data_IF_693439275634
#
_entry.id   IF_693439275634
#
_cell.length_a   1.000
_cell.length_b   1.000
_cell.length_c   1.000
_cell.angle_alpha   90.00
_cell.angle_beta   90.00
_cell.angle_gamma   90.00
#
_symmetry.space_group_name_H-M   'P 1'
#
loop_
_entity.id
_entity.type
_entity.pdbx_description
1 polymer ?
#
# COMPACT_ATOMS: atom_id res chain seq x y z
N UNK A 1 -26.60 8.36 4.91
CA UNK A 1 -25.55 8.81 3.42
C UNK A 1 -26.12 8.19 2.18
N UNK A 2 -26.14 8.84 1.09
CA UNK A 2 -26.31 8.51 0.10
C UNK A 2 -25.10 7.33 -0.38
N UNK A 3 -25.80 6.38 -0.89
CA UNK A 3 -24.35 5.58 -1.26
C UNK A 3 -23.35 5.30 -1.79
N UNK A 4 -23.29 6.19 -2.80
CA UNK A 4 -21.97 6.59 -3.44
C UNK A 4 -21.03 7.47 -2.59
N UNK A 5 -21.68 7.98 -1.65
CA UNK A 5 -20.54 8.88 -0.64
C UNK A 5 -20.70 7.65 0.54
N UNK A 6 -21.37 6.81 1.01
CA UNK A 6 -20.59 5.95 2.13
C UNK A 6 -20.18 4.91 1.16
N UNK A 7 -20.02 4.77 -0.15
CA UNK A 7 -19.13 4.35 -0.92
C UNK A 7 -17.35 4.84 -1.07
N UNK A 8 -17.65 5.83 -1.06
CA UNK A 8 -16.10 6.89 -0.90
C UNK A 8 -15.59 6.86 0.50
N UNK A 9 -16.03 6.78 1.67
CA UNK A 9 -15.74 6.60 2.95
C UNK A 9 -15.52 5.77 3.50
N UNK A 10 -15.90 4.29 2.60
CA UNK A 10 -15.28 3.08 2.56
C UNK A 10 -14.23 3.28 1.82
N UNK A 11 -13.93 3.34 0.88
CA UNK A 11 -12.96 3.59 0.05
C UNK A 11 -11.68 4.30 0.44
N UNK A 12 -12.21 5.47 1.54
CA UNK A 12 -11.32 6.08 2.44
C UNK A 12 -10.98 5.23 3.68
N UNK A 13 -12.03 4.61 4.13
CA UNK A 13 -10.84 3.55 5.16
C UNK A 13 -10.45 2.39 4.50
N UNK A 14 -10.04 2.63 3.50
CA UNK A 14 -8.92 1.51 2.39
C UNK A 14 -8.13 2.00 2.38
N UNK A 15 -8.18 3.10 2.13
CA UNK A 15 -6.61 4.34 1.76
C UNK A 15 -6.05 4.54 3.42
N UNK A 16 -5.44 3.20 3.82
CA UNK A 16 -4.70 3.40 5.28
C UNK A 16 -3.31 3.58 5.02
N UNK A 17 -2.62 4.12 5.69
CA UNK A 17 -1.04 3.91 5.98
C UNK A 17 -0.24 3.30 5.16
N UNK A 18 -0.77 1.74 5.68
CA UNK A 18 -0.18 0.30 4.93
C UNK A 18 -0.65 0.35 2.78
N UNK A 19 -2.09 0.88 2.69
CA UNK A 19 -2.42 0.76 1.16
C UNK A 19 -2.07 2.22 0.47
N UNK A 20 -2.29 3.63 1.20
CA UNK A 20 -2.21 4.45 0.01
C UNK A 20 -0.02 4.88 0.29
N UNK A 21 0.27 4.54 1.88
CA UNK A 21 1.73 4.94 1.38
C UNK A 21 2.29 3.74 1.16
N UNK A 22 2.80 2.96 1.61
CA UNK A 22 3.72 1.59 1.71
C UNK A 22 3.34 0.97 0.77
N UNK A 23 2.00 0.65 -0.04
CA UNK A 23 1.81 -0.36 -1.07
C UNK A 23 2.27 -0.11 -2.52
N UNK A 24 2.50 0.90 -3.17
CA UNK A 24 3.09 1.33 -4.16
C UNK A 24 4.56 0.68 -4.07
N UNK A 25 5.67 1.55 -2.65
CA UNK A 25 7.04 0.87 -2.78
C UNK A 25 7.09 -0.24 -1.76
N UNK A 26 6.03 -0.77 -1.20
CA UNK A 26 6.08 -2.57 -1.01
C UNK A 26 6.17 -3.72 -2.17
N UNK A 27 5.44 -3.13 -3.73
CA UNK A 27 5.04 -3.52 -4.64
C UNK A 27 6.20 -3.39 -5.05
N UNK A 28 7.16 -1.68 -5.54
CA UNK A 28 8.38 -1.63 -5.99
C UNK A 28 9.68 -2.88 -5.60
N UNK A 29 9.89 -2.42 -4.31
CA UNK A 29 10.58 -3.19 -3.40
C UNK A 29 10.23 -5.06 -3.25
N UNK A 30 9.19 -5.55 -3.42
CA UNK A 30 8.90 -6.87 -3.07
C UNK A 30 8.38 -7.59 -4.54
N UNK A 31 8.16 -6.83 -5.71
CA UNK A 31 8.23 -6.94 -6.70
C UNK A 31 6.60 -8.10 -6.50
N UNK A 32 6.55 -9.17 -7.38
CA UNK A 32 5.39 -10.06 -7.41
C UNK A 32 4.75 -10.42 -6.10
N UNK A 33 5.54 -10.88 -5.02
CA UNK A 33 5.17 -11.65 -4.03
C UNK A 33 3.93 -10.44 -3.23
N UNK A 34 4.65 -9.49 -3.43
CA UNK A 34 3.65 -8.23 -2.57
C UNK A 34 2.28 -8.10 -3.08
N UNK A 35 1.94 -8.50 -4.39
CA UNK A 35 0.85 -8.55 -5.08
C UNK A 35 -0.61 -9.65 -4.00
N UNK A 36 0.47 -10.50 -3.30
CA UNK A 36 -0.72 -11.11 -2.41
C UNK A 36 -0.99 -10.86 -0.75
N UNK A 37 -0.64 -9.20 -0.88
CA UNK A 37 -1.17 -8.45 0.29
C UNK A 37 -2.36 -7.60 -0.37
N UNK A 38 -2.26 -7.12 -2.07
CA UNK A 38 -3.32 -6.22 -3.02
C UNK A 38 -4.27 -7.09 -3.37
N UNK A 39 -4.31 -8.57 -3.46
CA UNK A 39 -5.24 -9.68 -3.90
C UNK A 39 -5.64 -9.93 -2.00
N UNK A 40 -5.42 -10.41 -1.28
CA UNK A 40 -5.87 -10.55 -0.31
C UNK A 40 -6.82 -9.72 0.67
N UNK A 41 -6.44 -8.09 0.32
CA UNK A 41 -7.33 -7.18 1.07
C UNK A 41 -8.46 -6.89 0.38
N UNK A 42 -8.29 -6.78 -1.15
CA UNK A 42 -9.43 -6.52 -2.00
C UNK A 42 -10.40 -8.12 -1.79
N UNK A 43 -9.59 -8.96 -1.81
CA UNK A 43 -10.13 -10.70 -1.32
C UNK A 43 -11.00 -10.26 -0.45
N UNK A 44 -11.18 -10.16 0.46
CA UNK A 44 -11.64 -9.85 1.80
C UNK A 44 -12.78 -8.96 2.40
N UNK A 45 -12.61 -7.24 1.41
CA UNK A 45 -13.50 -6.68 1.38
C UNK A 45 -14.57 -7.48 0.44
N UNK A 46 -13.81 -8.06 -0.56
CA UNK A 46 -15.35 -9.19 -1.44
C UNK A 46 -16.32 -10.18 -0.51
N UNK A 47 -15.06 -10.43 0.65
CA UNK A 47 -15.62 -11.81 1.01
C UNK A 47 -16.92 -11.10 2.14
N UNK A 48 -16.37 -10.04 3.05
CA UNK A 48 -16.69 -8.99 4.06
C UNK A 48 -18.33 -8.49 3.71
N UNK A 49 -18.26 -8.56 2.59
CA UNK A 49 -19.39 -7.26 1.95
C UNK A 49 -20.13 -8.63 1.26
N UNK A 50 -19.81 -9.43 0.84
CA UNK A 50 -20.92 -10.32 0.14
C UNK A 50 -21.68 -11.14 1.23
N UNK A 51 -20.71 -11.36 2.12
CA UNK A 51 -21.18 -12.53 3.31
C UNK A 51 -21.84 -11.56 4.46
N UNK A 52 -20.79 -11.09 4.84
CA UNK A 52 -21.42 -10.07 6.16
C UNK A 52 -22.03 -8.83 6.24
N UNK A 53 -21.86 -8.41 5.17
CA UNK A 53 -22.82 -6.95 4.99
C UNK A 53 -24.13 -7.16 5.12
N UNK A 54 -25.16 -8.32 4.08
CA UNK A 54 -26.71 -8.27 4.13
C UNK A 54 -26.62 -8.74 5.80
N UNK A 55 -26.27 -9.19 6.07
CA UNK A 55 -26.61 -10.48 7.79
C UNK A 55 -26.27 -9.07 8.56
N UNK A 56 -25.08 -8.69 8.83
CA UNK A 56 -25.04 -7.45 9.97
C UNK A 56 -26.21 -6.46 9.93
N UNK A 57 -25.89 -5.85 8.57
CA UNK A 57 -27.69 -4.89 8.24
C UNK A 57 -28.73 -5.17 9.03
N UNK A 58 -29.05 -7.15 8.43
CA UNK A 58 -30.26 -7.25 8.96
C UNK A 58 -30.85 -7.39 10.22
N UNK A 59 -29.58 -8.11 11.42
CA UNK A 59 -29.38 -8.23 12.15
C UNK A 59 -29.80 -7.12 13.19
N UNK A 60 -29.51 -5.47 12.88
CA UNK A 60 -29.47 -4.34 13.42
C UNK A 60 -28.95 -4.03 13.89
N UNK A 61 -27.88 -4.13 15.10
CA UNK A 61 -27.03 -4.44 15.94
C UNK A 61 -26.21 -3.03 15.45
N UNK A 62 -25.45 -2.56 16.44
CA UNK A 62 -24.17 -1.38 16.24
C UNK A 62 -23.16 -1.50 16.32
N UNK A 63 -22.60 -2.65 16.75
CA UNK A 63 -21.46 -2.88 16.75
C UNK A 63 -21.00 -4.56 16.92
N UNK A 64 -19.92 -4.92 16.06
CA UNK A 64 -19.68 -6.15 16.03
C UNK A 64 -19.84 -6.82 17.10
N UNK A 65 -19.42 -6.46 18.60
CA UNK A 65 -19.31 -7.70 19.63
C UNK A 65 -20.87 -7.63 20.02
N UNK A 66 -21.99 -6.65 20.31
CA UNK A 66 -23.29 -7.22 20.15
C UNK A 66 -24.02 -8.02 19.39
N UNK A 67 -23.60 -7.74 17.97
CA UNK A 67 -23.82 -8.81 16.92
C UNK A 67 -23.67 -10.50 17.72
N UNK A 68 -21.81 -10.46 17.97
CA UNK A 68 -21.61 -11.61 18.76
C UNK A 68 -22.00 -12.29 19.87
N UNK A 69 -22.68 -11.54 21.02
CA UNK A 69 -23.06 -11.52 22.27
C UNK A 69 -24.71 -11.97 21.79
N UNK A 70 -25.62 -11.28 21.36
CA UNK A 70 -26.80 -11.69 20.79
C UNK A 70 -26.71 -13.05 20.09
N UNK A 71 -25.80 -13.17 19.17
CA UNK A 71 -26.21 -14.55 18.47
C UNK A 71 -25.52 -15.64 19.40
N UNK A 72 -24.51 -15.81 19.94
CA UNK A 72 -23.84 -16.85 20.29
C UNK A 72 -24.88 -16.66 22.28
N UNK A 73 -25.13 -15.90 22.53
CA UNK A 73 -25.54 -15.77 24.17
C UNK A 73 -24.74 -15.66 24.80
N UNK A 74 -24.94 -14.75 26.20
CA UNK A 74 -24.33 -14.54 27.30
C UNK A 74 -23.43 -13.17 27.49
N UNK A 75 -22.54 -13.03 28.12
CA UNK A 75 -22.07 -11.99 28.45
C UNK A 75 -20.49 -12.08 28.07
N UNK A 76 -20.07 -13.32 28.53
CA UNK A 76 -19.09 -13.81 28.30
C UNK A 76 -18.19 -14.13 26.53
N UNK A 77 -19.25 -14.26 26.17
CA UNK A 77 -19.49 -13.95 24.52
C UNK A 77 -19.02 -12.60 23.76
N UNK A 78 -19.46 -11.92 24.47
CA UNK A 78 -19.11 -10.32 24.55
C UNK A 78 -18.10 -10.09 24.76
N UNK A 79 -17.76 -10.31 25.90
CA UNK A 79 -16.50 -9.69 26.88
C UNK A 79 -15.91 -10.11 25.64
N UNK A 80 -15.23 -11.46 25.80
CA UNK A 80 -14.61 -11.68 24.52
C UNK A 80 -14.57 -11.11 23.28
N UNK A 81 -15.22 -10.68 22.60
CA UNK A 81 -15.77 -10.07 21.42
C UNK A 81 -14.81 -8.72 21.88
N UNK A 82 -15.10 -7.87 22.56
CA UNK A 82 -14.84 -6.32 23.07
C UNK A 82 -13.43 -6.72 23.76
N UNK A 83 -12.81 -7.70 23.71
CA UNK A 83 -11.31 -7.65 24.07
C UNK A 83 -10.62 -7.61 22.92
N UNK A 84 -10.97 -8.92 22.20
CA UNK A 84 -10.05 -8.91 20.31
C UNK A 84 -10.52 -7.97 19.96
N UNK A 85 -12.05 -6.75 19.92
CA UNK A 85 -11.84 -5.64 19.06
C UNK A 85 -11.13 -4.49 19.39
N UNK A 86 -10.76 -4.52 21.05
CA UNK A 86 -9.56 -3.45 21.75
C UNK A 86 -8.41 -3.77 20.98
N UNK A 87 -7.96 -4.86 20.96
CA UNK A 87 -6.67 -5.44 21.08
C UNK A 87 -6.93 -5.70 19.07
N UNK A 88 -7.15 -5.93 18.23
CA UNK A 88 -7.11 -5.04 17.06
C UNK A 88 -7.05 -3.73 16.72
N UNK A 89 -8.17 -2.99 17.13
CA UNK A 89 -8.41 -1.50 16.95
C UNK A 89 -6.88 -0.85 17.08
N UNK A 90 -6.15 -1.18 18.40
CA UNK A 90 -5.28 -0.98 19.00
C UNK A 90 -3.90 -1.01 18.06
N UNK A 91 -4.02 -2.31 17.69
CA UNK A 91 -2.46 -2.55 16.66
C UNK A 91 -2.57 -1.98 15.30
N UNK A 92 -3.79 -1.73 15.09
CA UNK A 92 -4.05 -1.27 13.23
C UNK A 92 -4.24 0.55 13.71
N UNK A 93 -4.54 1.10 14.78
CA UNK A 93 -4.08 2.56 15.09
C UNK A 93 -2.64 3.02 15.46
N UNK A 94 -2.05 1.98 16.26
CA UNK A 94 -0.88 2.15 16.32
C UNK A 94 0.28 1.90 14.84
N UNK A 95 -0.05 1.29 13.36
CA UNK A 95 0.25 1.53 12.84
C UNK A 95 -0.01 2.50 12.04
N UNK A 96 -1.40 3.35 11.89
CA UNK A 96 -1.44 4.27 11.49
C UNK A 96 -1.12 5.65 11.56
N UNK A 97 -0.89 5.85 13.16
CA UNK A 97 -0.15 6.70 13.86
C UNK A 97 1.26 6.74 12.95
N UNK A 98 1.76 5.71 13.37
CA UNK A 98 3.15 5.64 12.61
C UNK A 98 3.13 6.16 11.02
N UNK A 99 2.59 5.74 10.37
CA UNK A 99 2.62 6.21 8.78
C UNK A 99 2.07 7.62 8.89
N UNK A 100 1.37 8.26 9.62
CA UNK A 100 0.91 9.63 10.19
C UNK A 100 2.10 10.59 10.17
N UNK A 101 2.91 9.90 11.36
CA UNK A 101 4.14 10.55 11.68
C UNK A 101 5.22 10.58 11.11
N UNK A 102 5.27 10.19 9.95
CA UNK A 102 6.29 9.86 9.03
C UNK A 102 6.21 10.53 8.32
N UNK A 103 5.08 10.67 7.39
CA UNK A 103 4.37 11.71 6.15
C UNK A 103 4.78 13.12 7.14
N UNK A 104 4.24 13.41 8.25
CA UNK A 104 4.24 14.43 8.52
C UNK A 104 5.78 15.01 8.97
N UNK A 105 6.21 14.39 9.35
CA UNK A 105 7.95 14.40 9.50
C UNK A 105 8.83 14.66 8.27
N UNK A 106 8.14 14.27 7.22
CA UNK A 106 8.81 14.27 6.14
C UNK A 106 8.40 15.61 5.17
N UNK A 107 6.60 15.98 5.28
CA UNK A 107 6.09 16.90 4.77
C UNK A 107 6.64 18.16 5.57
N UNK A 108 6.43 18.13 6.59
CA UNK A 108 6.67 19.20 7.14
C UNK A 108 8.48 19.35 8.03
N UNK A 109 9.21 18.91 7.77
CA UNK A 109 10.66 18.25 8.07
C UNK A 109 10.22 18.83 9.97
N UNK A 110 10.03 18.22 10.49
CA UNK A 110 9.83 18.21 12.12
C UNK A 110 10.18 16.80 12.57
N UNK A 111 10.33 16.80 13.48
CA UNK A 111 10.53 15.45 14.26
C UNK A 111 9.89 14.50 14.34
N UNK A 112 9.78 12.90 13.72
CA UNK A 112 9.14 12.20 14.26
C UNK A 112 7.90 12.52 14.98
N UNK A 113 8.27 12.61 16.30
CA UNK A 113 7.83 12.46 17.72
C UNK A 113 6.28 13.57 17.66
N UNK A 114 7.00 14.62 16.84
CA UNK A 114 5.99 16.15 16.56
C UNK A 114 5.07 15.72 15.98
N UNK A 115 5.51 14.98 14.60
CA UNK A 115 4.54 14.42 13.65
C UNK A 115 3.08 13.62 13.91
N UNK A 116 3.78 12.87 14.98
CA UNK A 116 2.93 12.09 15.41
C UNK A 116 1.83 12.39 15.94
N UNK A 117 2.55 13.66 17.27
CA UNK A 117 1.31 14.57 18.09
C UNK A 117 0.42 15.44 16.87
N UNK A 118 1.19 16.38 16.13
CA UNK A 118 -0.11 16.83 14.87
C UNK A 118 -1.10 15.66 14.48
N UNK A 119 -0.76 14.66 13.96
CA UNK A 119 -1.37 13.62 13.45
C UNK A 119 -2.77 12.93 14.55
N UNK A 120 -2.37 12.89 15.95
CA UNK A 120 -3.16 12.44 17.03
C UNK A 120 -3.86 13.20 16.97
N UNK A 121 -3.94 14.59 17.87
CA UNK A 121 -4.23 15.40 18.21
C UNK A 121 -5.59 15.98 16.82
N UNK A 122 -5.08 16.21 15.02
CA UNK A 122 -5.84 15.84 14.42
C UNK A 122 -7.52 15.43 14.43
N UNK A 123 -7.31 13.78 14.61
CA UNK A 123 -7.75 13.00 14.34
C UNK A 123 -8.11 13.24 15.92
N UNK A 124 -7.92 13.17 16.63
CA UNK A 124 -9.61 13.18 18.10
C UNK A 124 -9.37 14.03 18.05
N UNK A 125 -9.69 15.48 17.71
CA UNK A 125 -10.48 16.30 17.66
C UNK A 125 -11.69 16.53 16.50
N UNK A 126 -11.50 15.66 15.35
CA UNK A 126 -12.52 15.61 14.35
C UNK A 126 -13.29 14.25 14.87
N UNK A 127 -12.74 13.25 15.75
CA UNK A 127 -13.94 12.27 15.68
C UNK A 127 -14.72 12.49 17.22
N UNK A 128 -13.76 13.12 18.04
CA UNK A 128 -14.64 13.74 19.60
C UNK A 128 -15.70 14.45 19.15
N UNK A 129 -15.74 15.68 18.37
CA UNK A 129 -16.29 16.54 18.63
C UNK A 129 -17.74 16.25 17.39
N UNK A 130 -17.51 15.39 16.32
CA UNK A 130 -18.25 15.01 15.27
C UNK A 130 -19.02 13.71 15.14
N UNK A 131 -18.72 12.88 15.47
CA UNK A 131 -19.04 11.31 15.70
C UNK A 131 -19.36 10.76 14.26
N UNK A 132 -19.99 9.88 13.98
CA UNK A 132 -19.88 9.32 12.76
C UNK A 132 -20.29 9.66 11.98
N UNK A 133 -21.47 10.64 11.86
CA UNK A 133 -21.87 11.31 10.86
C UNK A 133 -20.62 12.52 10.16
N UNK A 134 -19.47 13.03 10.97
CA UNK A 134 -18.86 14.10 10.48
C UNK A 134 -17.53 13.21 10.06
N UNK A 135 -17.20 12.05 11.28
CA UNK A 135 -16.24 11.44 10.21
C UNK A 135 -16.58 10.69 8.86
N UNK A 136 -17.38 10.45 8.46
CA UNK A 136 -17.91 9.85 7.08
C UNK A 136 -17.87 11.10 6.12
N UNK A 137 -18.61 12.16 6.19
CA UNK A 137 -18.42 13.55 5.11
C UNK A 137 -16.72 13.98 5.03
N UNK A 138 -16.23 13.87 6.29
CA UNK A 138 -14.24 14.07 6.17
C UNK A 138 -13.96 13.03 5.55
N UNK A 139 -13.88 11.78 5.54
CA UNK A 139 -13.60 10.96 4.63
C UNK A 139 -14.14 10.35 3.46
N UNK A 140 -15.58 11.50 2.86
CA UNK A 140 -15.43 11.56 1.44
C UNK A 140 -14.31 12.43 1.09
N UNK A 141 -14.14 13.52 1.81
CA UNK A 141 -13.66 15.01 1.11
C UNK A 141 -12.18 13.73 0.92
N UNK A 142 -11.65 13.43 2.14
CA UNK A 142 -10.30 12.87 2.00
C UNK A 142 -10.43 11.94 0.94
N UNK A 143 -11.06 11.08 0.71
CA UNK A 143 -11.36 10.16 -0.40
C UNK A 143 -10.67 10.98 -1.86
N UNK A 144 -11.74 11.89 -1.95
CA UNK A 144 -11.59 12.86 -3.49
C UNK A 144 -9.61 13.40 -3.51
N UNK A 145 -9.31 13.90 -2.37
CA UNK A 145 -8.26 14.55 -2.82
C UNK A 145 -6.98 13.29 -2.30
N UNK A 146 -7.19 12.12 -1.70
CA UNK A 146 -6.31 11.35 -1.94
C UNK A 146 -6.42 10.46 -3.28
N UNK A 147 -7.17 10.17 -3.80
CA UNK A 147 -7.31 9.70 -5.47
C UNK A 147 -6.58 10.59 -6.52
N UNK A 148 -7.26 11.68 -5.98
CA UNK A 148 -6.54 12.77 -7.18
C UNK A 148 -4.99 12.94 -6.84
N UNK A 149 -4.45 12.61 -5.32
CA UNK A 149 -3.18 12.86 -5.72
C UNK A 149 -2.45 11.55 -5.83
N UNK A 150 -2.94 10.49 -6.00
CA UNK A 150 -2.28 9.02 -6.51
C UNK A 150 -2.31 9.07 -7.76
N UNK A 151 -3.48 9.80 -8.64
CA UNK A 151 -3.26 9.64 -9.70
C UNK A 151 -2.40 10.64 -10.66
N UNK A 152 -2.38 11.59 -10.23
CA UNK A 152 -1.41 12.31 -10.79
C UNK A 152 -0.26 11.95 -11.10
N UNK A 153 0.93 11.44 -9.83
CA UNK A 153 1.99 11.14 -10.67
C UNK A 153 2.24 9.56 -11.24
N UNK A 154 0.71 8.46 -11.17
CA UNK A 154 0.64 7.79 -12.28
C UNK A 154 0.89 8.22 -13.54
N UNK A 155 -0.11 9.04 -13.64
CA UNK A 155 -0.31 9.80 -14.97
C UNK A 155 0.87 10.47 -15.72
N UNK A 156 1.00 11.12 -14.86
CA UNK A 156 2.60 12.03 -15.16
C UNK A 156 3.96 11.79 -15.79
N UNK A 157 4.18 10.39 -14.46
CA UNK A 157 5.48 9.23 -15.37
C UNK A 157 5.25 8.73 -16.31
N UNK A 158 3.34 8.27 -16.76
CA UNK A 158 3.01 7.52 -18.01
C UNK A 158 3.12 8.19 -19.26
N UNK A 159 3.01 9.57 -18.72
CA UNK A 159 2.96 10.21 -20.04
C UNK A 159 4.34 10.95 -20.42
N UNK A 160 5.22 10.62 -19.80
CA UNK A 160 6.67 11.61 -19.43
C UNK A 160 7.64 10.65 -19.44
N UNK A 161 6.90 9.10 -19.84
CA UNK A 161 8.03 8.09 -20.24
C UNK A 161 7.70 7.35 -21.49
N UNK A 162 6.83 8.10 -22.23
CA UNK A 162 5.51 7.67 -23.35
C UNK A 162 5.02 6.36 -23.01
N UNK A 163 4.73 5.52 -21.85
CA UNK A 163 4.31 4.31 -21.34
C UNK A 163 2.52 4.69 -21.84
N UNK A 164 2.25 5.36 -22.54
CA UNK A 164 0.81 5.47 -23.04
C UNK A 164 0.22 6.62 -21.70
N UNK A 165 -1.30 6.92 -22.78
CA UNK A 165 -2.28 8.05 -21.93
C UNK A 165 -2.80 7.13 -20.89
N UNK A 166 -3.16 6.01 -20.79
CA UNK A 166 -4.43 5.50 -20.08
C UNK A 166 -3.21 3.86 -19.56
N UNK A 167 -2.65 4.50 -18.57
CA UNK A 167 -1.43 3.55 -17.81
C UNK A 167 -2.04 2.43 -17.16
N UNK A 168 -2.91 1.94 -16.81
CA UNK A 168 -3.65 1.25 -16.37
C UNK A 168 -4.29 0.47 -17.62
N UNK A 169 -4.23 0.07 -18.91
CA UNK A 169 -4.58 -0.22 -19.58
C UNK A 169 -3.68 -1.47 -19.93
N UNK A 170 -2.04 -0.23 -20.08
CA UNK A 170 -0.77 -0.60 -20.47
C UNK A 170 -0.21 -1.26 -19.76
N UNK A 171 -0.79 -1.55 -18.41
CA UNK A 171 0.23 -2.06 -16.89
C UNK A 171 0.70 -3.54 -17.23
N UNK A 172 0.01 -4.57 -18.12
CA UNK A 172 0.52 -5.84 -18.63
C UNK A 172 2.14 -5.57 -19.50
N UNK A 173 2.12 -4.35 -20.79
CA UNK A 173 2.98 -4.49 -21.55
C UNK A 173 4.43 -3.59 -20.81
N UNK A 174 3.69 -3.19 -19.41
CA UNK A 174 4.83 -2.70 -18.76
C UNK A 174 5.79 -3.04 -18.05
N UNK A 175 4.90 -4.24 -17.58
CA UNK A 175 5.59 -5.22 -16.72
C UNK A 175 6.27 -6.05 -17.29
N UNK A 176 6.15 -6.61 -18.55
CA UNK A 176 6.63 -7.09 -19.34
C UNK A 176 7.90 -6.67 -19.76
N UNK A 177 7.83 -5.24 -20.54
CA UNK A 177 9.43 -4.74 -20.45
C UNK A 177 10.17 -4.51 -19.77
N UNK A 178 9.42 -4.23 -17.87
CA UNK A 178 10.18 -4.14 -16.73
C UNK A 178 11.24 -5.47 -16.73
N UNK A 179 10.15 -6.76 -17.00
CA UNK A 179 10.96 -8.00 -16.74
C UNK A 179 12.10 -8.21 -17.73
N UNK A 180 11.91 -7.61 -18.87
CA UNK A 180 13.40 -7.38 -19.96
C UNK A 180 14.08 -6.88 -19.25
N UNK A 181 14.25 -5.72 -18.82
CA UNK A 181 15.18 -5.17 -18.15
C UNK A 181 15.92 -5.50 -17.10
N UNK A 182 15.10 -5.62 -15.92
CA UNK A 182 15.34 -6.60 -15.00
C UNK A 182 16.16 -7.53 -14.91
N UNK A 183 15.99 -8.69 -16.33
CA UNK A 183 16.56 -9.56 -16.70
C UNK A 183 18.02 -9.35 -17.08
N UNK A 184 18.13 -7.89 -17.73
CA UNK A 184 19.54 -6.97 -18.38
C UNK A 184 20.60 -7.27 -17.41
N UNK A 185 19.95 -6.43 -16.17
CA UNK A 185 20.73 -5.87 -14.89
C UNK A 185 20.78 -7.13 -13.94
N UNK A 186 20.52 -8.59 -14.30
CA UNK A 186 20.57 -9.39 -13.79
C UNK A 186 19.74 -9.75 -11.91
N UNK A 187 18.61 -9.15 -12.43
CA UNK A 187 17.76 -9.43 -11.04
C UNK A 187 16.83 -10.64 -12.04
N UNK A 188 16.85 -11.64 -11.44
CA UNK A 188 16.47 -13.19 -11.54
C UNK A 188 15.83 -13.61 -10.58
N UNK A 189 14.88 -14.16 -10.90
CA UNK A 189 13.49 -14.67 -10.53
C UNK A 189 14.16 -14.78 -8.74
N UNK A 190 15.55 -15.08 -8.32
CA UNK A 190 15.68 -15.27 -6.65
C UNK A 190 16.95 -13.74 -6.15
N UNK A 191 16.18 -13.38 -5.27
CA UNK A 191 16.51 -12.26 -5.00
C UNK A 191 18.12 -12.63 -3.97
N UNK A 192 17.66 -13.86 -3.34
CA UNK A 192 18.60 -14.38 -2.27
C UNK A 192 20.13 -14.60 -3.17
N UNK A 193 19.85 -15.15 -4.79
CA UNK A 193 21.16 -15.42 -5.52
C UNK A 193 21.90 -13.98 -5.75
N UNK A 194 20.93 -12.87 -6.04
CA UNK A 194 21.71 -11.60 -5.91
C UNK A 194 22.19 -10.96 -4.88
N UNK A 195 21.96 -11.51 -4.05
CA UNK A 195 22.51 -10.53 -2.43
C UNK A 195 23.81 -11.57 -2.11
N UNK A 196 23.93 -13.25 -2.63
CA UNK A 196 24.93 -13.77 -2.43
C UNK A 196 26.00 -13.36 -3.03
N UNK A 197 25.59 -12.32 -4.27
CA UNK A 197 27.17 -12.17 -4.73
C UNK A 197 27.11 -10.82 -4.75
N UNK A 198 27.06 -10.02 -4.04
CA UNK A 198 27.46 -8.76 -3.56
C UNK A 198 28.42 -8.74 -2.76
N UNK A 199 29.18 -7.98 -2.78
CA UNK A 199 30.46 -8.04 -1.87
C UNK A 199 31.34 -6.48 -1.60
N UNK A 200 31.38 -5.73 -0.61
CA UNK A 200 32.10 -4.51 -0.85
C UNK A 200 34.00 -4.83 -1.66
N UNK A 201 34.04 -3.64 -2.06
CA UNK A 201 35.52 -3.39 -2.35
C UNK A 201 36.39 -4.41 -2.14
N UNK A 202 36.27 -4.41 -0.86
CA UNK A 202 37.53 -5.46 0.09
C UNK A 202 37.10 -7.17 0.34
N UNK A 203 35.92 -7.03 -0.91
CA UNK A 203 35.46 -8.89 -1.10
C UNK A 203 35.12 -8.92 0.45
N UNK A 204 34.20 -7.98 1.43
CA UNK A 204 33.21 -8.97 2.16
C UNK A 204 32.38 -9.02 1.23
N UNK A 205 31.65 -9.90 2.40
CA UNK A 205 30.06 -9.81 2.07
C UNK A 205 29.15 -8.88 2.37
N UNK A 206 28.66 -8.26 1.57
CA UNK A 206 27.73 -7.31 2.08
C UNK A 206 26.41 -7.87 3.16
N UNK A 207 26.51 -7.95 4.48
CA UNK A 207 25.55 -8.35 5.67
C UNK A 207 24.36 -7.85 5.56
N UNK A 208 22.85 -7.75 5.64
CA UNK A 208 21.99 -6.71 6.41
C UNK A 208 21.53 -5.66 5.68
N UNK A 209 21.49 -5.87 4.20
CA UNK A 209 21.05 -4.78 3.10
C UNK A 209 19.72 -5.63 3.63
N UNK A 210 18.18 -4.58 4.20
CA UNK A 210 17.15 -4.96 4.03
C UNK A 210 16.28 -4.90 3.12
N UNK A 211 16.94 -4.45 1.91
CA UNK A 211 15.90 -3.94 0.63
C UNK A 211 16.83 -4.36 -0.36
N UNK A 212 16.62 -5.16 -0.66
CA UNK A 212 16.52 -5.87 -2.28
C UNK A 212 15.48 -5.84 -2.74
N UNK A 213 15.51 -5.38 -3.87
CA UNK A 213 14.55 -5.34 -4.55
C UNK A 213 14.26 -6.67 -5.51
N UNK A 214 12.81 -7.08 -5.63
CA UNK A 214 12.17 -8.19 -6.38
C UNK A 214 12.00 -8.21 -7.27
N UNK A 215 12.12 -9.13 -7.79
CA UNK A 215 11.63 -9.03 -9.84
C UNK A 215 10.07 -8.85 -9.89
N UNK A 216 9.69 -8.13 -10.69
CA UNK A 216 8.15 -7.34 -10.28
C UNK A 216 7.42 -8.66 -11.15
N UNK A 217 8.36 -8.81 -12.69
CA UNK A 217 7.89 -10.37 -13.43
C UNK A 217 7.87 -11.86 -12.95
N UNK A 218 9.05 -11.70 -12.17
CA UNK A 218 9.53 -12.80 -11.59
C UNK A 218 8.51 -13.67 -10.65
N UNK A 219 7.93 -15.23 -11.09
CA UNK A 219 7.32 -15.58 -9.84
C UNK A 219 8.31 -16.23 -9.66
N UNK A 220 8.23 -16.10 -7.56
CA UNK A 220 9.45 -17.31 -7.39
C UNK A 220 9.02 -18.63 -7.55
N UNK A 221 10.38 -19.23 -8.14
CA UNK A 221 10.05 -20.96 -8.20
C UNK A 221 9.50 -21.94 -7.52
N UNK A 222 8.76 -23.21 -7.48
CA UNK A 222 8.58 -23.78 -7.23
C UNK A 222 7.30 -24.20 -6.27
N UNK A 223 6.81 -25.50 -5.84
CA UNK A 223 5.38 -25.51 -5.09
C UNK A 223 5.29 -24.90 -3.74
N UNK A 224 6.43 -24.73 -3.12
CA UNK A 224 6.54 -23.99 -1.81
C UNK A 224 6.22 -22.34 -1.65
N UNK A 225 7.01 -21.68 -2.46
CA UNK A 225 6.57 -20.79 -3.18
C UNK A 225 4.94 -20.25 -3.22
N UNK A 226 4.24 -20.86 -4.09
CA UNK A 226 3.41 -21.10 -4.36
C UNK A 226 2.40 -21.08 -3.47
N UNK A 227 2.93 -22.22 -2.09
CA UNK A 227 1.79 -22.09 -0.60
C UNK A 227 2.19 -20.69 -0.23
N UNK A 228 3.40 -20.65 -0.13
CA UNK A 228 3.48 -19.26 0.59
C UNK A 228 2.64 -18.04 0.33
N UNK A 229 2.97 -18.21 -1.04
CA UNK A 229 1.58 -16.86 -1.89
C UNK A 229 0.05 -17.24 -0.93
N UNK A 230 -0.32 -18.34 -1.76
CA UNK A 230 -1.70 -18.15 -1.04
C UNK A 230 -1.84 -18.34 -0.23
N UNK A 231 -1.20 -18.89 0.87
CA UNK A 231 -1.56 -18.78 2.21
C UNK A 231 -1.25 -17.24 2.71
N UNK A 232 -0.52 -16.72 2.28
CA UNK A 232 -0.17 -14.96 2.55
C UNK A 232 -1.90 -14.37 2.31
N UNK A 233 -2.11 -14.47 1.00
CA UNK A 233 -3.57 -14.22 0.49
C UNK A 233 -4.55 -14.26 1.17
N UNK A 234 -4.82 -15.76 1.36
CA UNK A 234 -6.14 -16.14 2.44
C UNK A 234 -5.66 -15.41 3.82
N UNK A 235 -4.91 -15.48 4.70
CA UNK A 235 -4.69 -14.57 5.74
C UNK A 235 -4.68 -13.58 5.92
N UNK A 236 -4.44 -12.69 4.63
CA UNK A 236 -4.66 -11.28 4.54
C UNK A 236 -6.54 -11.34 4.43
N UNK A 237 -6.97 -11.93 3.31
CA UNK A 237 -8.09 -12.24 2.90
C UNK A 237 -9.43 -12.10 4.71
N UNK A 238 -8.88 -13.49 5.23
CA UNK A 238 -10.06 -13.51 6.34
C UNK A 238 -9.51 -12.14 7.05
N UNK A 239 -8.35 -11.77 7.16
CA UNK A 239 -8.26 -10.99 8.31
C UNK A 239 -8.98 -10.05 8.27
N UNK A 240 -8.64 -8.62 6.56
CA UNK A 240 -9.62 -8.03 6.15
C UNK A 240 -10.98 -7.72 6.02
N UNK A 241 -11.88 -9.35 5.88
CA UNK A 241 -12.98 -9.91 6.21
C UNK A 241 -13.78 -9.21 7.47
N UNK A 242 -12.85 -9.69 8.39
CA UNK A 242 -13.16 -9.49 9.68
C UNK A 242 -13.05 -8.49 10.88
N UNK A 243 -11.95 -6.85 9.68
CA UNK A 243 -11.69 -5.65 10.33
C UNK A 243 -13.07 -4.89 10.86
N UNK A 244 -13.55 -4.89 12.11
CA UNK A 244 -14.54 -4.18 12.99
C UNK A 244 -14.59 -2.83 12.25
N UNK A 245 -13.50 -1.80 12.20
CA UNK A 245 -13.90 -0.45 11.42
C UNK A 245 -14.61 -0.38 10.25
N UNK A 246 -14.67 -1.20 9.36
CA UNK A 246 -15.57 -1.51 8.24
C UNK A 246 -16.71 -1.98 8.05
N UNK A 247 -16.51 -3.24 8.83
CA UNK A 247 -18.22 -3.61 9.31
C UNK A 247 -18.98 -2.58 9.56
N UNK A 248 -18.64 -2.04 10.11
CA UNK A 248 -19.52 -0.47 11.33
C UNK A 248 -19.75 -0.01 9.89
N UNK A 249 -19.37 0.37 8.59
CA UNK A 249 -20.08 1.26 7.74
C UNK A 249 -21.25 0.19 7.22
N UNK A 250 -21.69 -0.86 7.38
CA UNK A 250 -22.37 -1.25 6.78
C UNK A 250 -23.74 -1.18 7.80
N UNK A 251 -23.98 -0.67 9.05
CA UNK A 251 -24.99 -0.32 9.58
C UNK A 251 -25.31 1.04 9.90
N UNK A 252 -24.42 1.84 9.11
CA UNK A 252 -25.22 3.40 8.77
C UNK A 252 -25.25 3.73 7.71
N UNK A 253 -26.15 2.65 6.81
CA UNK A 253 -26.73 2.24 5.35
C UNK A 253 -28.63 2.12 6.29
N UNK A 254 -29.22 3.09 5.32
CA UNK A 254 -31.10 3.21 5.53
C UNK A 254 -31.09 1.62 5.74
N UNK A 255 -30.51 0.59 4.59
CA UNK A 255 -31.22 -0.37 4.03
C UNK A 255 -30.57 -1.60 3.27
N UNK A 256 -30.61 -2.66 3.98
CA UNK A 256 -30.20 -4.05 3.11
C UNK A 256 -30.04 -3.79 1.46
N UNK A 257 -30.81 -2.90 0.79
CA UNK A 257 -30.74 -2.65 -0.61
C UNK A 257 -29.18 -1.23 -0.79
N UNK A 258 -29.05 -1.00 0.08
CA UNK A 258 -28.60 0.40 0.11
C UNK A 258 -26.85 -0.15 0.74
N UNK A 259 -26.85 -0.83 1.38
CA UNK A 259 -25.62 -1.30 1.96
C UNK A 259 -24.90 -2.25 0.58
N UNK A 260 -25.79 -2.82 0.07
CA UNK A 260 -25.55 -4.04 -1.44
C UNK A 260 -24.89 -2.40 -2.15
N UNK A 261 -25.83 -1.41 -2.76
CA UNK A 261 -24.90 -0.43 -3.91
C UNK A 261 -23.73 0.09 -3.25
N UNK A 262 -23.98 0.39 -1.83
CA UNK A 262 -22.87 1.19 -1.34
C UNK A 262 -21.42 0.06 -1.72
N UNK A 263 -22.18 -1.21 -0.94
CA UNK A 263 -20.66 -2.35 -1.13
C UNK A 263 -20.69 -1.99 -2.77
N UNK A 264 -21.03 -1.83 -4.16
CA UNK A 264 -20.73 -1.75 -5.31
C UNK A 264 -19.70 -0.05 -5.96
N UNK A 265 -20.18 0.87 -5.19
CA UNK A 265 -19.44 2.01 -5.29
C UNK A 265 -18.27 1.63 -4.36
N UNK A 266 -18.09 0.97 -3.14
CA UNK A 266 -16.78 1.00 -2.81
C UNK A 266 -15.84 0.03 -3.40
N UNK A 267 -16.31 -0.76 -4.31
CA UNK A 267 -15.41 -1.85 -4.69
C UNK A 267 -15.11 -1.15 -5.69
N UNK A 268 -15.77 -0.15 -6.68
CA UNK A 268 -15.51 0.50 -7.83
C UNK A 268 -14.46 1.66 -7.21
N UNK A 269 -14.32 2.36 -6.53
CA UNK A 269 -13.30 3.11 -5.91
C UNK A 269 -12.06 2.40 -5.18
N UNK A 270 -12.24 0.90 -4.71
CA UNK A 270 -10.78 0.74 -4.26
C UNK A 270 -10.05 0.40 -4.97
N UNK A 271 -11.04 -0.23 -6.42
CA UNK A 271 -9.89 -0.85 -7.80
C UNK A 271 -9.64 -0.14 -7.86
N UNK A 272 -10.03 1.20 -8.02
CA UNK A 272 -9.53 2.59 -9.01
C UNK A 272 -7.82 2.61 -8.47
N UNK A 273 -7.74 2.68 -6.62
CA UNK A 273 -6.48 2.78 -5.93
C UNK A 273 -5.99 1.09 -6.22
N UNK A 274 -6.27 0.35 -6.04
CA UNK A 274 -5.65 -1.21 -6.36
C UNK A 274 -5.26 -1.44 -7.71
N UNK A 275 -5.32 -0.91 -8.60
CA UNK A 275 -4.93 -1.19 -9.73
C UNK A 275 -3.68 0.08 -10.16
N UNK A 276 -4.02 1.74 -9.60
CA UNK A 276 -3.14 2.49 -9.68
C UNK A 276 -1.92 2.13 -8.89
N UNK A 277 -1.59 1.76 -7.69
CA UNK A 277 -0.62 1.12 -7.02
C UNK A 277 0.14 0.24 -7.61
N UNK A 278 0.15 -0.64 -8.08
CA UNK A 278 0.95 -1.72 -8.94
C UNK A 278 1.62 -0.93 -10.43
N UNK A 279 0.16 -0.24 -10.84
CA UNK A 279 0.68 0.91 -11.84
C UNK A 279 2.21 1.72 -11.54
N UNK A 280 2.00 2.62 -10.47
CA UNK A 280 2.59 3.55 -10.04
C UNK A 280 4.33 2.58 -9.65
N UNK A 281 3.91 1.62 -8.78
CA UNK A 281 5.35 0.80 -8.65
C UNK A 281 5.82 0.22 -10.11
N UNK A 282 5.32 -0.24 -11.00
CA UNK A 282 6.17 -0.55 -12.21
C UNK A 282 6.49 0.66 -13.53
N UNK A 283 6.04 1.99 -13.51
CA UNK A 283 6.27 2.54 -14.40
C UNK A 283 7.13 4.09 -13.34
N UNK A 284 7.37 3.56 -11.96
CA UNK A 284 8.57 4.04 -11.39
C UNK A 284 9.61 3.43 -11.30
N UNK A 285 9.80 2.14 -11.49
CA UNK A 285 10.60 1.46 -11.79
C UNK A 285 11.35 1.32 -12.60
N UNK A 286 10.29 1.33 -14.03
CA UNK A 286 10.81 1.58 -15.21
C UNK A 286 11.96 2.63 -15.53
N UNK A 287 11.28 3.65 -15.30
CA UNK A 287 12.07 5.15 -15.20
C UNK A 287 13.23 5.27 -14.58
N UNK A 288 13.65 4.33 -13.63
CA UNK A 288 14.92 4.59 -12.93
C UNK A 288 15.85 3.87 -13.79
N UNK A 289 15.28 2.49 -14.19
CA UNK A 289 15.73 1.72 -14.82
C UNK A 289 16.23 1.78 -16.44
N UNK A 290 15.23 2.33 -17.19
CA UNK A 290 15.10 2.73 -19.03
C UNK A 290 16.36 3.81 -19.08
N UNK A 291 17.32 3.16 -19.27
CA UNK A 291 18.67 4.17 -19.91
C UNK A 291 18.24 4.81 -20.98
N UNK A 292 17.05 4.50 -21.09
CA UNK A 292 16.52 5.55 -23.03
C UNK A 292 15.84 6.98 -22.33
N UNK A 293 15.39 6.84 -20.87
CA UNK A 293 14.54 7.73 -20.47
C UNK A 293 15.71 8.92 -19.57
N UNK A 294 15.30 10.18 -19.92
CA UNK A 294 16.32 11.45 -19.14
C UNK A 294 16.24 11.06 -17.10
N UNK A 295 15.23 10.21 -16.63
CA UNK A 295 15.14 9.85 -15.55
C UNK A 295 15.95 8.67 -14.78
N UNK A 296 16.18 7.24 -16.02
CA UNK A 296 17.00 6.51 -15.92
C UNK A 296 18.31 6.79 -15.52
N UNK A 297 18.53 6.09 -14.30
CA UNK A 297 20.02 5.99 -13.57
C UNK A 297 20.32 5.00 -13.68
N UNK A 298 20.39 3.79 -13.31
CA UNK A 298 20.72 2.34 -13.32
C UNK A 298 21.57 2.13 -14.86
N UNK A 299 23.07 1.55 -14.11
CA UNK A 299 23.90 1.34 -15.29
C UNK A 299 24.77 2.96 -15.27
N UNK A 300 24.44 3.73 -14.78
CA UNK A 300 25.42 5.28 -15.28
C UNK A 300 26.28 4.98 -13.92
N UNK A 301 27.43 5.63 -14.27
CA UNK A 301 28.36 6.19 -13.40
C UNK A 301 27.68 6.70 -12.06
N UNK A 302 28.27 6.41 -11.31
CA UNK A 302 28.03 7.53 -9.85
C UNK A 302 28.19 8.97 -9.91
N UNK A 303 29.09 9.25 -10.59
CA UNK A 303 29.48 11.21 -10.41
C UNK A 303 28.51 11.41 -11.79
N UNK A 304 27.73 10.66 -12.64
CA UNK A 304 27.13 11.37 -13.59
C UNK A 304 25.67 11.45 -13.02
N UNK A 305 25.56 10.08 -12.11
CA UNK A 305 23.90 10.40 -11.06
C UNK A 305 24.08 11.32 -9.82
N UNK A 306 25.18 11.83 -9.42
CA UNK A 306 25.38 12.72 -8.67
C UNK A 306 25.08 14.08 -9.03
N UNK A 307 25.55 13.96 -10.43
CA UNK A 307 25.19 15.26 -11.00
C UNK A 307 24.14 15.92 -11.73
N UNK A 308 23.32 14.69 -11.45
CA UNK A 308 21.60 15.20 -11.75
C UNK A 308 20.73 15.94 -10.93
N UNK A 309 20.38 17.17 -11.35
CA UNK A 309 19.34 18.19 -10.31
C UNK A 309 18.33 17.18 -9.49
N UNK A 310 17.58 16.54 -9.88
CA UNK A 310 16.88 16.00 -9.05
C UNK A 310 17.20 15.10 -8.16
N UNK A 311 17.91 14.12 -8.43
CA UNK A 311 18.88 13.58 -7.62
C UNK A 311 19.28 14.64 -6.56
N UNK A 312 20.54 15.57 -6.79
CA UNK A 312 20.43 15.97 -5.85
C UNK A 312 19.88 17.07 -4.40
N UNK A 313 18.76 17.37 -5.12
CA UNK A 313 17.33 17.93 -4.44
C UNK A 313 16.71 16.51 -3.42
N UNK A 314 17.02 15.44 -3.95
CA UNK A 314 16.10 14.17 -3.18
C UNK A 314 17.46 13.87 -2.05
N UNK A 315 18.71 13.93 -2.70
CA UNK A 315 19.87 13.38 -1.60
C UNK A 315 20.27 14.55 -0.35
N UNK A 316 19.63 15.59 -1.17
CA UNK A 316 19.75 16.64 0.30
C UNK A 316 18.74 17.08 1.29
N UNK A 317 17.19 16.38 0.72
CA UNK A 317 16.46 15.98 1.68
C UNK A 317 16.36 14.53 2.83
N UNK A 318 17.62 13.96 2.19
CA UNK A 318 17.92 12.61 3.07
C UNK A 318 16.58 11.33 2.34
N UNK A 319 15.97 11.89 1.75
CA UNK A 319 14.93 10.68 0.48
C UNK A 319 15.50 9.58 -0.11
N UNK A 320 16.83 10.05 -0.37
CA UNK A 320 17.40 8.97 -1.56
C UNK A 320 19.09 8.56 -1.41
N UNK A 321 19.58 7.57 -1.36
CA UNK A 321 21.13 7.68 -1.11
C UNK A 321 21.46 6.52 -2.13
N UNK A 322 22.68 6.68 -2.61
CA UNK A 322 23.10 5.76 -3.17
C UNK A 322 24.79 5.32 -3.00
N UNK A 323 25.00 4.53 -3.12
CA UNK A 323 26.27 3.72 -2.38
C UNK A 323 27.12 2.59 -3.32
N UNK A 324 28.40 2.96 -3.95
CA UNK A 324 28.89 2.19 -4.53
C UNK A 324 29.64 0.70 -3.93
N UNK A 325 28.97 -0.13 -3.31
CA UNK A 325 29.27 -1.36 -2.58
C UNK A 325 30.52 -1.92 -3.18
N UNK A 326 30.38 -2.39 -4.44
CA UNK A 326 31.57 -3.36 -4.91
C UNK A 326 32.91 -2.41 -5.53
N UNK A 327 32.81 -1.16 -5.84
CA UNK A 327 34.14 -0.12 -6.14
C UNK A 327 33.77 -0.59 -7.49
N UNK A 328 32.90 -0.32 -8.19
CA UNK A 328 33.12 -0.20 -9.98
C UNK A 328 32.64 0.68 -11.01
N UNK A 329 32.07 1.66 -9.96
CA UNK A 329 31.89 3.19 -10.06
C UNK A 329 30.75 3.51 -10.68
N UNK A 330 29.78 2.34 -11.39
CA UNK A 330 28.40 2.26 -12.03
C UNK A 330 27.69 2.16 -11.06
N UNK A 331 26.32 3.23 -11.03
CA UNK A 331 25.33 2.82 -10.10
C UNK A 331 24.77 1.32 -10.40
N UNK A 332 24.46 0.31 -9.64
CA UNK A 332 23.73 -1.06 -9.81
C UNK A 332 22.39 -0.85 -8.84
N UNK A 333 21.32 -1.90 -9.39
CA UNK A 333 20.37 -1.34 -9.02
C UNK A 333 19.61 -1.72 -6.99
N UNK A 334 20.59 -2.53 -7.16
CA UNK A 334 20.92 -2.63 -4.88
C UNK A 334 21.85 -1.62 -4.66
N UNK A 335 22.17 -0.68 -5.04
CA UNK A 335 23.42 0.33 -4.40
C UNK A 335 22.35 2.07 -4.16
N UNK A 336 20.67 1.19 -4.84
CA UNK A 336 20.32 2.70 -4.80
C UNK A 336 18.74 2.47 -3.50
N UNK A 337 19.00 3.44 -2.56
CA UNK A 337 18.46 3.09 -1.57
C UNK A 337 17.16 4.54 -1.44
N UNK A 338 16.07 4.06 -1.08
CA UNK A 338 15.06 5.20 -0.85
C UNK A 338 15.10 5.20 1.08
N UNK A 339 14.95 5.89 1.29
CA UNK A 339 14.74 6.40 2.92
C UNK A 339 13.40 6.49 3.33
#
# INVERSE_FOLDING_TARGET
VPTVFNGMATAADWMSGASFVAMAGGIYFGGYTYMAFLIGWTGGYVLGSSLLAPYLRKFGCYTVPDFIGTRYGGNLARFCAVVVLALASFTYVTAQINATGTIASRALQIPFELGVWVGLVSILLCSMLGGMRAVTWTQVAQYIVLIIAYLIPVFWISSSGNYGIFPHLMLGDEVAKLGELEAQFGLTKNSKEAMASMTFADGSAVKGLKYIVNSHAGVPDGAMAAWKFISLVICMMVGTASLPHILMRYFTTPSVKAARKSVAWSLFFIALLYTSAPMLATVSKLSLMDPSLATGIIGKSIAEVQSIDWYQAWNAQKWMHIQDFNGNGTLELNEFFMR
#
